data_IF_875109540570
#
_entry.id   IF_875109540570
#
_cell.length_a   1.000
_cell.length_b   1.000
_cell.length_c   1.000
_cell.angle_alpha   90.00
_cell.angle_beta   90.00
_cell.angle_gamma   90.00
#
_symmetry.space_group_name_H-M   'P 1'
#
loop_
_entity.id
_entity.type
_entity.pdbx_description
1 polymer ?
#
# COMPACT_ATOMS: atom_id res chain seq x y z
N UNK A 1 -0.05 -30.76 20.68
CA UNK A 1 -0.32 -29.13 20.05
C UNK A 1 0.85 -28.26 20.19
N UNK A 2 1.40 -28.81 20.49
CA UNK A 2 2.89 -27.85 20.07
C UNK A 2 3.23 -27.93 18.40
N UNK A 3 2.89 -28.70 17.69
CA UNK A 3 2.83 -28.55 16.31
C UNK A 3 2.01 -27.30 16.02
N UNK A 4 0.94 -27.56 15.75
CA UNK A 4 -0.10 -26.44 15.68
C UNK A 4 0.07 -24.81 15.70
N UNK A 5 0.66 -24.79 16.91
CA UNK A 5 1.69 -23.48 17.52
C UNK A 5 2.57 -23.14 16.16
N UNK A 6 3.38 -24.02 15.83
CA UNK A 6 4.63 -23.65 15.10
C UNK A 6 4.16 -23.85 14.07
N UNK A 7 3.10 -24.29 13.23
CA UNK A 7 2.70 -24.52 11.73
C UNK A 7 1.70 -22.49 11.53
N UNK A 8 1.19 -22.36 12.44
CA UNK A 8 0.89 -21.35 12.64
C UNK A 8 1.34 -19.41 12.92
N UNK A 9 2.63 -20.15 13.23
CA UNK A 9 3.75 -19.16 13.69
C UNK A 9 4.37 -19.24 12.30
N UNK A 10 4.72 -19.82 11.80
CA UNK A 10 5.35 -19.96 9.87
C UNK A 10 4.36 -19.81 9.31
N UNK A 11 2.99 -19.62 9.25
CA UNK A 11 2.49 -19.25 8.16
C UNK A 11 1.97 -17.71 8.48
N UNK A 12 2.03 -17.33 9.48
CA UNK A 12 2.17 -15.82 10.11
C UNK A 12 3.55 -15.01 9.52
N UNK A 13 4.61 -15.93 9.39
CA UNK A 13 6.39 -15.36 9.34
C UNK A 13 5.63 -15.49 7.63
N UNK A 14 5.19 -16.23 6.99
CA UNK A 14 5.31 -16.34 5.43
C UNK A 14 3.81 -14.96 5.28
N UNK A 15 3.20 -14.60 6.12
CA UNK A 15 2.10 -13.87 5.29
C UNK A 15 2.82 -12.43 5.54
N UNK A 16 3.09 -11.87 6.62
CA UNK A 16 4.07 -10.75 7.09
C UNK A 16 5.23 -10.79 5.32
N UNK A 17 6.20 -12.08 5.45
CA UNK A 17 7.10 -11.64 4.52
C UNK A 17 6.53 -11.70 2.97
N UNK A 18 5.84 -11.86 2.76
CA UNK A 18 4.30 -11.13 1.69
C UNK A 18 3.74 -10.50 1.70
N UNK A 19 3.75 -9.72 2.80
CA UNK A 19 2.73 -8.32 2.87
C UNK A 19 4.12 -7.62 2.58
N UNK A 20 5.52 -7.42 3.48
CA UNK A 20 6.33 -6.78 2.85
C UNK A 20 6.70 -6.70 1.78
N UNK A 21 7.24 -7.79 0.97
CA UNK A 21 7.07 -7.90 -0.27
C UNK A 21 6.27 -7.29 -1.33
N UNK A 22 4.76 -6.85 -0.84
CA UNK A 22 3.86 -6.48 -1.63
C UNK A 22 3.69 -4.83 -1.39
N UNK A 23 4.33 -4.59 -0.26
CA UNK A 23 4.59 -2.69 -0.23
C UNK A 23 5.64 -2.23 -0.51
N UNK A 24 6.84 -3.01 -0.81
CA UNK A 24 7.76 -2.54 -1.98
C UNK A 24 8.10 -2.53 -3.01
N UNK A 25 6.61 -3.21 -4.00
CA UNK A 25 6.47 -3.47 -4.61
C UNK A 25 5.46 -2.10 -5.35
N UNK A 26 4.53 -1.81 -4.01
CA UNK A 26 3.90 -1.16 -4.03
C UNK A 26 4.55 0.83 -4.22
N UNK A 27 5.54 0.03 -3.41
CA UNK A 27 6.50 1.55 -3.32
C UNK A 27 7.08 1.86 -4.57
N UNK A 28 7.82 1.21 -5.15
CA UNK A 28 8.42 1.05 -6.39
C UNK A 28 7.18 1.21 -7.45
N UNK A 29 6.25 1.26 -7.47
CA UNK A 29 4.99 1.60 -8.56
C UNK A 29 5.16 3.26 -8.44
N UNK A 30 4.94 3.44 -6.74
CA UNK A 30 4.70 5.00 -6.56
C UNK A 30 5.92 5.65 -7.08
N UNK A 31 7.59 5.54 -6.97
CA UNK A 31 8.51 6.19 -7.01
C UNK A 31 8.53 6.27 -8.51
N UNK A 32 8.00 5.13 -9.47
CA UNK A 32 8.22 5.07 -11.41
C UNK A 32 6.88 6.29 -11.53
N UNK A 33 5.54 6.23 -10.61
CA UNK A 33 5.03 7.04 -10.77
C UNK A 33 5.02 8.91 -11.15
N UNK A 34 6.05 9.07 -9.87
CA UNK A 34 6.88 10.46 -9.71
C UNK A 34 7.75 10.55 -10.62
N UNK A 35 8.47 9.74 -10.32
CA UNK A 35 9.62 9.74 -12.20
C UNK A 35 8.64 10.17 -13.13
N UNK A 36 7.80 9.58 -13.86
CA UNK A 36 6.71 10.21 -14.98
C UNK A 36 6.38 11.49 -14.82
N UNK A 37 6.22 12.42 -13.79
CA UNK A 37 5.84 13.39 -13.54
C UNK A 37 3.71 13.21 -12.67
N UNK A 38 3.53 12.05 -12.51
CA UNK A 38 2.53 11.97 -11.81
C UNK A 38 2.85 11.94 -10.41
N UNK A 39 2.37 13.25 -9.68
CA UNK A 39 2.51 12.73 -8.32
C UNK A 39 1.46 11.74 -7.70
N UNK A 40 2.26 11.32 -6.51
CA UNK A 40 1.64 10.17 -5.69
C UNK A 40 2.96 10.10 -4.30
N UNK A 41 1.73 10.19 -3.45
CA UNK A 41 2.66 10.06 -1.97
C UNK A 41 2.03 8.79 -1.26
N UNK A 42 3.13 7.76 -0.39
CA UNK A 42 3.33 6.83 -0.19
C UNK A 42 3.55 7.33 1.36
N UNK A 43 2.69 6.55 2.19
CA UNK A 43 3.31 6.40 3.48
C UNK A 43 2.70 5.12 4.58
N UNK A 44 3.34 4.90 5.33
CA UNK A 44 2.99 3.97 6.13
C UNK A 44 3.00 4.39 7.72
N UNK A 45 1.60 3.75 7.73
CA UNK A 45 0.91 4.72 9.16
C UNK A 45 1.13 3.68 10.17
N UNK A 46 2.39 4.12 11.61
CA UNK A 46 2.68 2.53 12.26
C UNK A 46 1.73 2.52 13.42
N UNK A 47 0.76 3.68 13.81
CA UNK A 47 0.58 2.99 14.63
C UNK A 47 -1.25 2.03 14.30
N UNK A 48 -1.44 2.44 13.29
CA UNK A 48 -2.58 1.58 12.83
C UNK A 48 -2.19 0.14 11.75
N UNK A 49 -0.98 0.15 11.79
CA UNK A 49 -0.37 -1.00 10.83
C UNK A 49 -0.52 -0.80 9.14
N UNK A 50 -1.05 0.20 8.74
CA UNK A 50 -1.28 0.87 7.52
C UNK A 50 -0.79 1.13 6.24
N UNK A 51 -0.84 1.04 5.06
CA UNK A 51 -0.26 1.67 4.27
C UNK A 51 -1.15 2.58 3.33
N UNK A 52 -0.78 3.60 3.17
CA UNK A 52 -1.84 5.11 2.37
C UNK A 52 -0.96 5.35 1.36
N UNK A 53 -2.00 5.68 0.32
CA UNK A 53 -1.53 6.33 -0.81
C UNK A 53 -2.42 7.42 -1.64
N UNK A 54 -1.90 8.33 -1.97
CA UNK A 54 -2.49 9.33 -2.05
C UNK A 54 -1.93 10.03 -3.82
N UNK A 55 -3.25 9.46 -4.61
CA UNK A 55 -2.67 9.63 -6.23
C UNK A 55 -3.33 11.13 -6.31
N UNK A 56 -2.59 11.82 -7.08
CA UNK A 56 -3.04 13.22 -7.84
C UNK A 56 -2.82 12.62 -9.00
N UNK A 57 -4.12 13.14 -9.95
CA UNK A 57 -4.15 13.19 -11.57
C UNK A 57 -3.01 14.22 -12.16
N UNK A 58 -1.93 13.82 -12.21
CA UNK A 58 -0.48 14.87 -12.82
C UNK A 58 0.43 15.44 -11.96
N UNK A 59 0.69 16.49 -12.43
CA UNK A 59 1.32 17.42 -11.42
C UNK A 59 0.65 17.88 -9.92
N UNK A 60 1.67 17.23 -8.83
CA UNK A 60 0.89 18.47 -7.75
C UNK A 60 1.01 19.85 -7.99
N UNK A 61 0.21 20.60 -7.51
CA UNK A 61 0.11 22.07 -7.31
C UNK A 61 -0.65 22.25 -6.31
N UNK A 62 -0.55 23.64 -5.93
CA UNK A 62 -0.95 24.31 -4.41
C UNK A 62 -2.52 24.89 -4.57
N UNK A 63 -2.83 24.74 -6.11
CA UNK A 63 -4.57 24.97 -5.91
C UNK A 63 -5.23 23.89 -6.96
N UNK A 64 -5.12 22.88 -6.35
CA UNK A 64 -5.84 21.42 -7.65
C UNK A 64 -7.28 21.48 -7.58
N UNK A 65 -7.98 21.69 -8.93
CA UNK A 65 -9.38 21.68 -8.74
C UNK A 65 -9.98 20.35 -8.34
N UNK A 66 -9.31 19.51 -8.59
CA UNK A 66 -9.73 17.66 -8.30
C UNK A 66 -9.54 17.26 -7.64
N UNK A 67 -9.70 16.66 -6.69
CA UNK A 67 -9.69 16.12 -5.28
C UNK A 67 -8.69 15.01 -5.27
N UNK A 68 -7.53 14.49 -4.96
CA UNK A 68 -7.19 13.38 -5.06
C UNK A 68 -7.37 12.45 -4.49
N UNK A 69 -7.22 10.79 -5.44
CA UNK A 69 -7.78 9.64 -5.20
C UNK A 69 -6.88 9.32 -3.62
N UNK A 70 -7.79 9.09 -2.80
CA UNK A 70 -7.13 8.34 -1.54
C UNK A 70 -7.42 6.81 -1.31
N UNK A 71 -6.44 6.61 -0.60
CA UNK A 71 -6.68 4.69 -0.40
C UNK A 71 -5.83 4.46 0.16
N UNK A 72 -6.03 3.73 1.68
CA UNK A 72 -5.24 2.90 2.96
C UNK A 72 -5.53 1.65 3.08
N UNK A 73 -4.72 0.83 3.01
CA UNK A 73 -4.84 -0.69 3.35
C UNK A 73 -4.41 -1.26 4.62
N UNK A 74 -5.13 -1.84 5.08
CA UNK A 74 -4.30 -2.33 6.69
C UNK A 74 -4.08 -3.49 7.24
N UNK A 75 -2.91 -3.92 7.64
CA UNK A 75 -2.21 -5.11 6.89
C UNK A 75 -2.09 -5.95 7.59
N UNK A 76 -3.21 -6.00 9.01
CA UNK A 76 -3.74 -6.76 9.85
C UNK A 76 -5.30 -6.70 10.08
N UNK A 77 -5.98 -6.60 9.07
CA UNK A 77 -7.24 -6.22 9.34
C UNK A 77 -8.26 -6.36 7.38
N UNK A 78 -9.40 -6.93 7.67
CA UNK A 78 -9.84 -6.89 6.15
C UNK A 78 -10.68 -5.51 5.83
N UNK A 79 -10.62 -4.66 6.64
CA UNK A 79 -10.97 -3.65 6.98
C UNK A 79 -10.93 -2.28 5.86
N UNK A 80 -11.84 -1.74 4.90
CA UNK A 80 -10.75 -0.81 3.94
C UNK A 80 -10.09 -1.21 2.64
N UNK A 81 -9.39 -0.72 1.97
CA UNK A 81 -9.06 -1.37 0.51
C UNK A 81 -7.59 -2.68 1.03
N UNK A 82 -7.76 -3.18 0.02
CA UNK A 82 -6.34 -4.42 0.52
C UNK A 82 -4.95 -3.86 -0.18
N UNK A 83 -4.04 -4.30 0.13
CA UNK A 83 -2.79 -4.24 -0.97
C UNK A 83 -2.68 -4.43 -2.15
N UNK A 84 -3.47 -5.20 -2.53
CA UNK A 84 -3.68 -5.99 -4.34
C UNK A 84 -4.81 -4.27 -4.36
N UNK A 85 -5.38 -3.92 -3.64
CA UNK A 85 -6.35 -2.89 -4.32
C UNK A 85 -5.64 -1.67 -5.11
N UNK A 86 -4.35 -1.66 -3.79
CA UNK A 86 -3.07 -0.40 -3.70
C UNK A 86 -2.31 -0.25 -5.25
N UNK A 87 -2.31 -1.92 -5.24
CA UNK A 87 -1.28 -2.36 -6.31
C UNK A 87 -2.11 -2.11 -7.78
N UNK A 88 -3.45 -2.80 -7.98
CA UNK A 88 -4.15 -2.50 -9.47
C UNK A 88 -4.33 -1.09 -9.50
N UNK A 89 -4.61 -0.30 -8.50
CA UNK A 89 -4.88 1.64 -8.74
C UNK A 89 -3.54 2.10 -9.65
N UNK A 90 -2.50 1.70 -9.11
CA UNK A 90 -1.44 2.26 -9.25
C UNK A 90 -1.05 1.87 -10.29
N UNK A 91 -1.52 0.36 -10.80
CA UNK A 91 -0.76 -0.18 -12.10
C UNK A 91 -2.14 0.59 -13.54
N UNK A 92 -2.97 0.88 -12.98
CA UNK A 92 -4.05 1.26 -13.70
C UNK A 92 -4.28 3.10 -14.35
N UNK A 93 -3.81 3.40 -13.68
CA UNK A 93 -3.24 4.90 -13.76
C UNK A 93 -2.12 5.12 -13.90
#
# INVERSE_FOLDING_TARGET
MKRRKRLIEKAKKHQKAAQRAQVHRILDLVMDRNEGGKTTFFEVVAHVNGVRIVIYDGKWKTNQEKEPEFMIAYLDSDFGETLDDLEAALCGK
#
